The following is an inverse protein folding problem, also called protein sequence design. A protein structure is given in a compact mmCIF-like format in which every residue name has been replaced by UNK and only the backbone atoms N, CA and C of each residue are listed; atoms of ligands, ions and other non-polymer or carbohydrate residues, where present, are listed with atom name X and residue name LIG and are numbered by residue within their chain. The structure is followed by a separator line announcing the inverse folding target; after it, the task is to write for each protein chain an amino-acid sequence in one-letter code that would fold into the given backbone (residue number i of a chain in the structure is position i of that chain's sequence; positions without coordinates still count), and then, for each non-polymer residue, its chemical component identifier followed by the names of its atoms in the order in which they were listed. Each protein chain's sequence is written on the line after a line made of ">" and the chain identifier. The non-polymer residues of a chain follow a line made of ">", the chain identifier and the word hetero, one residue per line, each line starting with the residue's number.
data_IF_060421344207
#
_entry.id   IF_060421344207
#
_cell.length_a   1.000
_cell.length_b   1.000
_cell.length_c   1.000
_cell.angle_alpha   90.00
_cell.angle_beta   90.00
_cell.angle_gamma   90.00
#
_symmetry.space_group_name_H-M   'P 1'
#
loop_
_entity.id
_entity.type
_entity.pdbx_description
1 polymer ?
#
# COMPACT_ATOMS: atom_id res chain seq x y z
N UNK A 1 -74.80 -57.67 38.19
CA UNK A 1 -75.55 -57.59 36.50
C UNK A 1 -74.27 -57.21 35.67
N UNK A 2 -74.02 -58.13 34.72
CA UNK A 2 -73.43 -58.02 33.48
C UNK A 2 -71.95 -57.08 33.17
N UNK A 3 -71.14 -57.96 33.13
CA UNK A 3 -69.86 -57.25 32.04
C UNK A 3 -69.71 -56.30 31.19
N UNK A 4 -69.30 -55.48 31.02
CA UNK A 4 -68.75 -55.16 29.80
C UNK A 4 -66.85 -54.84 29.60
N UNK A 5 -65.89 -55.09 28.57
CA UNK A 5 -64.98 -54.88 28.34
C UNK A 5 -64.42 -54.02 26.97
N UNK A 6 -64.18 -52.97 26.86
CA UNK A 6 -62.98 -52.84 25.59
C UNK A 6 -61.62 -51.98 26.01
N UNK A 7 -60.90 -52.65 25.58
CA UNK A 7 -60.16 -52.26 24.32
C UNK A 7 -60.22 -50.99 23.97
N UNK A 8 -58.94 -50.42 23.47
CA UNK A 8 -58.57 -49.13 22.98
C UNK A 8 -57.31 -48.43 22.80
N UNK A 9 -56.35 -49.34 22.16
CA UNK A 9 -55.27 -48.33 21.28
C UNK A 9 -54.41 -47.42 22.27
N UNK A 10 -53.16 -48.05 22.62
CA UNK A 10 -51.95 -46.82 22.60
C UNK A 10 -51.76 -46.09 21.38
N UNK A 11 -51.42 -45.21 21.55
CA UNK A 11 -50.45 -44.20 20.77
C UNK A 11 -49.56 -43.78 21.71
N UNK A 12 -48.38 -44.30 21.05
CA UNK A 12 -46.16 -43.96 21.02
C UNK A 12 -46.56 -42.77 20.73
N UNK A 13 -46.02 -41.68 21.12
CA UNK A 13 -45.80 -40.50 20.30
C UNK A 13 -44.19 -40.86 20.09
N UNK A 14 -44.08 -41.14 19.14
CA UNK A 14 -42.20 -40.55 18.68
C UNK A 14 -41.90 -39.52 18.44
N UNK A 15 -40.90 -38.86 19.25
CA UNK A 15 -40.84 -37.31 19.28
C UNK A 15 -39.88 -37.27 18.56
N UNK A 16 -39.93 -37.16 17.70
CA UNK A 16 -38.39 -37.05 15.95
C UNK A 16 -37.66 -35.59 17.04
N UNK A 17 -36.93 -35.40 17.37
CA UNK A 17 -35.77 -34.43 17.38
C UNK A 17 -35.29 -34.18 16.33
N UNK A 18 -35.91 -32.86 15.29
CA UNK A 18 -35.49 -32.40 14.86
C UNK A 18 -34.05 -31.85 14.92
N UNK A 19 -32.81 -32.16 14.96
CA UNK A 19 -31.52 -31.91 15.21
C UNK A 19 -31.44 -30.06 14.41
N UNK A 20 -31.80 -29.05 14.63
CA UNK A 20 -30.92 -27.68 14.25
C UNK A 20 -29.75 -28.00 13.64
N UNK A 21 -29.13 -28.97 12.80
CA UNK A 21 -27.85 -28.45 12.08
C UNK A 21 -27.88 -27.10 12.17
N UNK A 22 -26.43 -26.26 13.23
CA UNK A 22 -26.16 -24.98 13.34
C UNK A 22 -25.51 -25.15 11.70
N UNK A 23 -25.51 -24.00 10.70
CA UNK A 23 -24.29 -24.33 9.89
C UNK A 23 -23.09 -23.90 10.86
N UNK A 24 -22.17 -24.71 10.77
CA UNK A 24 -20.73 -24.61 10.70
C UNK A 24 -20.54 -23.34 10.73
N UNK A 25 -19.91 -22.64 11.61
CA UNK A 25 -19.19 -21.23 11.32
C UNK A 25 -17.66 -21.85 10.47
N UNK A 26 -17.89 -21.25 9.44
CA UNK A 26 -16.37 -21.44 8.84
C UNK A 26 -16.24 -20.74 9.79
N UNK A 27 -14.71 -21.36 9.98
CA UNK A 27 -13.42 -20.39 10.77
C UNK A 27 -12.55 -19.64 9.84
N UNK A 28 -13.11 -18.29 9.75
CA UNK A 28 -12.10 -17.34 9.22
C UNK A 28 -10.41 -18.05 9.36
N UNK A 29 -10.07 -18.32 8.31
CA UNK A 29 -8.43 -18.82 7.79
C UNK A 29 -7.59 -17.03 8.46
N UNK A 30 -7.01 -16.99 9.20
CA UNK A 30 -6.00 -16.05 9.82
C UNK A 30 -5.05 -16.02 8.61
N UNK A 31 -4.81 -14.64 8.39
CA UNK A 31 -3.71 -14.37 7.34
C UNK A 31 -2.61 -14.77 7.88
N UNK A 32 -1.70 -15.66 7.51
CA UNK A 32 -0.19 -16.04 7.54
C UNK A 32 0.88 -15.29 7.16
N UNK A 33 1.47 -15.02 8.56
CA UNK A 33 2.90 -14.25 8.33
C UNK A 33 4.28 -15.28 8.31
N UNK A 34 4.83 -15.15 7.22
CA UNK A 34 6.43 -15.80 7.78
C UNK A 34 7.02 -14.71 8.29
N UNK A 35 8.17 -15.57 9.36
CA UNK A 35 9.44 -14.28 10.05
C UNK A 35 9.97 -13.67 9.20
N UNK A 36 10.59 -13.88 7.83
CA UNK A 36 10.67 -12.76 7.15
C UNK A 36 10.12 -11.72 7.15
N UNK A 37 8.70 -11.61 6.64
CA UNK A 37 7.59 -10.56 6.68
C UNK A 37 7.19 -9.85 8.22
N UNK A 38 7.43 -10.72 9.06
CA UNK A 38 7.17 -10.38 10.35
C UNK A 38 8.59 -8.78 10.45
N UNK A 39 9.92 -9.46 10.43
CA UNK A 39 11.22 -9.12 10.52
C UNK A 39 11.48 -7.81 9.78
N UNK A 40 10.49 -7.88 8.37
CA UNK A 40 10.45 -6.75 7.48
C UNK A 40 9.87 -6.03 8.05
N UNK A 41 8.28 -6.20 8.47
CA UNK A 41 7.75 -4.81 8.77
C UNK A 41 7.77 -4.83 10.82
N UNK A 42 8.67 -5.25 10.87
CA UNK A 42 9.29 -4.71 12.76
C UNK A 42 10.37 -3.33 12.06
N UNK A 43 11.28 -3.91 10.86
CA UNK A 43 12.43 -3.26 11.19
C UNK A 43 11.86 -1.75 10.26
N UNK A 44 11.14 -1.67 9.61
CA UNK A 44 10.19 -0.56 9.14
C UNK A 44 9.62 0.52 10.32
N UNK A 45 8.69 -0.15 11.19
CA UNK A 45 8.59 0.20 12.34
C UNK A 45 9.21 0.56 13.03
N UNK A 46 10.51 -0.17 13.81
CA UNK A 46 11.46 0.37 14.50
C UNK A 46 11.80 2.05 13.86
N UNK A 47 12.81 1.57 12.63
CA UNK A 47 13.02 3.06 11.92
C UNK A 47 12.11 4.20 11.95
N UNK A 48 10.88 4.00 12.19
CA UNK A 48 10.26 5.29 12.53
C UNK A 48 9.59 5.29 13.64
N UNK A 49 10.18 5.06 15.30
CA UNK A 49 9.78 5.04 16.54
C UNK A 49 8.73 4.56 16.12
N UNK A 50 7.66 3.22 15.96
CA UNK A 50 6.64 2.39 16.56
C UNK A 50 6.91 1.87 17.73
N UNK A 51 6.42 2.25 18.97
CA UNK A 51 6.58 1.26 19.84
C UNK A 51 6.56 -0.46 20.07
N UNK A 52 6.92 -1.23 20.66
CA UNK A 52 7.22 -2.65 20.22
C UNK A 52 6.01 -2.91 20.86
N UNK A 53 5.08 -2.74 21.79
CA UNK A 53 3.57 -3.04 21.95
C UNK A 53 2.36 -2.39 20.88
N UNK A 54 2.87 -1.74 20.64
CA UNK A 54 2.34 -0.91 18.91
C UNK A 54 2.26 -1.77 17.63
N UNK A 55 3.80 -2.13 18.18
CA UNK A 55 3.77 -3.57 16.75
C UNK A 55 3.36 -4.25 16.68
N UNK A 56 3.43 -5.28 18.35
CA UNK A 56 2.55 -6.53 18.03
C UNK A 56 1.22 -6.26 18.28
N UNK A 57 0.17 -5.27 18.61
CA UNK A 57 -0.77 -5.15 18.55
C UNK A 57 -1.04 -4.95 16.46
N UNK A 58 -0.54 -4.06 16.13
CA UNK A 58 -0.48 -4.14 14.62
C UNK A 58 -0.65 -5.08 13.99
N UNK A 59 0.81 -5.92 14.35
CA UNK A 59 0.71 -7.12 13.46
C UNK A 59 0.02 -8.64 13.99
N UNK A 60 -0.53 -8.55 15.36
CA UNK A 60 -1.85 -9.44 15.55
C UNK A 60 -3.14 -9.08 14.65
N UNK A 61 -2.72 -7.59 14.03
CA UNK A 61 -4.94 -7.20 13.63
C UNK A 61 -4.16 -7.73 12.28
N UNK A 62 -2.74 -7.79 11.94
CA UNK A 62 -2.94 -8.07 10.40
C UNK A 62 -3.18 -9.24 10.35
N UNK A 63 -2.83 -10.03 10.95
CA UNK A 63 -3.12 -11.49 11.35
C UNK A 63 -4.60 -12.15 11.34
N UNK A 64 -5.35 -11.50 11.45
CA UNK A 64 -6.99 -10.92 11.73
C UNK A 64 -7.60 -10.52 10.42
N UNK A 65 -6.62 -10.04 9.59
CA UNK A 65 -7.18 -9.56 7.92
C UNK A 65 -6.72 -8.01 8.31
N UNK A 66 -7.19 -7.05 9.12
CA UNK A 66 -6.80 -5.34 9.32
C UNK A 66 -5.28 -5.24 9.23
N UNK A 67 -5.43 -4.46 8.31
CA UNK A 67 -4.05 -3.79 7.42
C UNK A 67 -3.85 -2.46 8.40
N UNK A 68 -5.03 -2.12 9.25
CA UNK A 68 -4.14 -0.83 10.53
C UNK A 68 -4.73 0.64 9.02
N UNK A 69 -4.55 1.45 9.47
CA UNK A 69 -5.35 3.09 9.08
C UNK A 69 -4.19 3.37 8.62
N UNK A 70 -2.52 2.97 8.23
CA UNK A 70 -2.81 3.43 7.06
C UNK A 70 -2.14 3.04 5.61
N UNK A 71 -3.39 1.88 5.82
CA UNK A 71 -3.85 1.26 4.52
C UNK A 71 -4.96 0.96 4.31
N UNK A 72 -5.78 2.20 5.24
CA UNK A 72 -7.24 2.44 4.70
C UNK A 72 -7.18 3.36 3.84
N UNK A 73 -7.70 3.94 2.85
CA UNK A 73 -7.87 4.55 1.58
C UNK A 73 -9.29 6.04 2.48
N UNK A 74 -10.18 5.60 3.44
CA UNK A 74 -10.21 6.68 4.26
C UNK A 74 -10.53 7.16 5.29
N UNK A 75 -8.80 6.45 5.92
CA UNK A 75 -8.65 7.45 7.23
C UNK A 75 -7.61 8.42 6.83
N UNK A 76 -7.83 9.86 7.78
CA UNK A 76 -6.77 10.40 7.76
C UNK A 76 -6.11 10.63 8.96
N UNK A 77 -4.55 10.94 8.53
CA UNK A 77 -3.77 10.73 9.40
C UNK A 77 -3.75 12.15 10.22
N UNK A 78 -3.14 11.61 12.06
CA UNK A 78 -3.54 12.38 13.21
C UNK A 78 -2.13 13.63 13.22
N UNK A 79 -1.18 13.03 12.42
CA UNK A 79 -0.27 13.81 12.15
C UNK A 79 0.71 14.00 10.80
N UNK A 80 1.34 14.99 9.98
CA UNK A 80 2.09 14.58 9.09
C UNK A 80 3.83 15.39 9.20
N UNK A 81 4.41 14.28 9.12
CA UNK A 81 6.10 15.21 9.24
C UNK A 81 6.73 15.44 8.27
N UNK A 82 7.77 15.74 7.91
CA UNK A 82 8.61 15.97 7.04
C UNK A 82 10.05 15.57 7.41
N UNK A 83 10.80 14.57 7.32
CA UNK A 83 12.26 14.37 7.45
C UNK A 83 13.66 14.28 6.11
N UNK A 84 14.04 15.10 6.44
CA UNK A 84 15.49 15.00 5.74
C UNK A 84 16.65 13.94 5.95
N UNK A 85 17.02 12.90 5.70
CA UNK A 85 17.65 12.22 6.16
C UNK A 85 18.48 11.72 4.87
N UNK A 86 20.02 11.31 4.56
CA UNK A 86 20.46 10.25 3.83
C UNK A 86 19.96 10.52 2.07
N UNK A 87 20.11 12.02 2.07
CA UNK A 87 19.73 12.77 0.29
C UNK A 87 18.40 12.19 -0.17
N UNK A 88 17.34 11.52 0.71
CA UNK A 88 15.98 11.41 0.21
C UNK A 88 15.23 12.96 1.58
N UNK A 89 13.90 12.99 1.07
CA UNK A 89 12.57 13.85 1.79
C UNK A 89 11.90 12.78 2.05
N UNK A 90 11.35 12.48 3.48
CA UNK A 90 10.71 11.56 4.10
C UNK A 90 9.28 12.32 4.58
N UNK A 91 7.77 11.99 3.73
CA UNK A 91 6.58 12.82 4.36
C UNK A 91 6.49 11.55 4.97
N UNK A 92 5.98 11.52 6.80
CA UNK A 92 5.72 10.75 7.71
C UNK A 92 4.35 11.02 7.84
N UNK A 93 3.08 10.13 7.58
CA UNK A 93 2.02 10.41 8.48
C UNK A 93 1.71 9.24 9.21
N UNK A 94 0.93 9.32 10.46
CA UNK A 94 1.13 8.91 11.67
C UNK A 94 -0.21 8.62 11.59
N UNK A 95 -0.76 7.16 12.21
CA UNK A 95 -2.29 7.36 12.25
C UNK A 95 -2.51 6.91 13.71
N UNK A 96 -4.05 7.29 14.23
CA UNK A 96 -4.77 6.67 15.24
C UNK A 96 -4.48 5.88 16.09
N UNK A 97 -3.80 4.54 15.44
CA UNK A 97 -4.03 3.40 15.68
C UNK A 97 -2.48 2.79 15.91
N UNK A 98 -1.42 3.96 16.02
CA UNK A 98 -0.13 3.84 16.06
C UNK A 98 0.64 3.45 14.23
N UNK A 99 -0.06 3.06 13.11
CA UNK A 99 0.27 2.79 12.39
C UNK A 99 0.63 4.17 11.26
N UNK A 100 1.39 3.90 10.50
CA UNK A 100 2.67 4.78 9.37
C UNK A 100 2.48 4.25 8.23
N UNK A 101 2.20 6.01 7.57
CA UNK A 101 2.37 5.27 6.45
C UNK A 101 3.73 6.59 5.86
N UNK A 102 4.62 6.31 4.99
CA UNK A 102 5.91 6.55 4.66
C UNK A 102 6.09 7.01 2.98
N UNK A 103 6.15 7.92 2.37
CA UNK A 103 6.29 8.80 1.20
C UNK A 103 8.01 8.90 1.31
N UNK A 104 8.59 8.32 0.10
CA UNK A 104 10.08 8.68 0.35
C UNK A 104 10.52 9.15 -1.10
N UNK A 105 11.25 10.38 -1.29
CA UNK A 105 11.50 10.66 -2.47
C UNK A 105 12.62 11.63 -2.55
N UNK A 106 13.97 11.07 -3.39
CA UNK A 106 15.08 11.65 -3.43
C UNK A 106 15.45 13.04 -3.61
N UNK A 107 16.53 13.49 -2.96
CA UNK A 107 16.25 15.29 -2.92
C UNK A 107 17.41 15.01 -4.71
N UNK A 108 16.81 16.05 -5.29
CA UNK A 108 17.59 15.75 -6.35
C UNK A 108 19.24 16.24 -6.43
N UNK A 109 19.95 15.84 -7.12
CA UNK A 109 21.51 16.44 -6.99
C UNK A 109 21.97 17.04 -8.69
N UNK A 110 22.19 18.27 -8.81
CA UNK A 110 22.95 18.97 -9.73
C UNK A 110 23.61 17.89 -10.37
N UNK A 111 23.37 17.70 -11.74
CA UNK A 111 24.56 17.07 -12.69
C UNK A 111 25.68 17.75 -13.07
N UNK A 112 27.12 17.67 -13.17
CA UNK A 112 28.15 18.21 -13.04
C UNK A 112 27.98 18.38 -14.36
N UNK A 113 28.33 19.56 -15.24
CA UNK A 113 28.73 20.03 -16.69
C UNK A 113 29.89 19.40 -17.08
N UNK A 114 29.78 18.56 -18.65
CA UNK A 114 30.53 17.73 -19.40
C UNK A 114 31.33 16.53 -18.16
N UNK A 115 30.13 15.80 -17.39
CA UNK A 115 30.56 14.54 -16.79
C UNK A 115 29.20 13.93 -17.78
N UNK A 116 29.70 12.49 -18.70
CA UNK A 116 28.73 11.87 -18.44
C UNK A 116 28.45 10.71 -17.40
N UNK A 117 27.73 11.19 -16.52
CA UNK A 117 27.34 10.13 -15.84
C UNK A 117 26.63 8.90 -16.37
N UNK A 118 27.47 7.76 -16.19
CA UNK A 118 26.61 6.35 -16.77
C UNK A 118 25.49 6.55 -16.15
N UNK A 119 24.05 6.71 -16.55
CA UNK A 119 22.42 6.71 -16.24
C UNK A 119 22.47 5.41 -14.58
N UNK A 120 22.88 6.20 -13.85
CA UNK A 120 22.91 5.76 -12.41
C UNK A 120 21.40 5.52 -12.09
N UNK A 121 20.70 4.09 -11.90
CA UNK A 121 19.24 3.81 -11.78
C UNK A 121 19.12 4.16 -10.23
N UNK A 122 19.57 4.97 -9.55
CA UNK A 122 19.74 5.27 -8.36
C UNK A 122 20.27 6.81 -7.60
N UNK A 123 19.85 7.72 -7.52
CA UNK A 123 19.90 8.94 -7.27
C UNK A 123 19.28 10.06 -8.13
N UNK A 124 18.15 10.58 -7.39
CA UNK A 124 17.66 11.76 -8.51
C UNK A 124 18.72 12.55 -9.21
N UNK A 125 18.59 12.91 -9.71
CA UNK A 125 19.40 14.40 -10.54
C UNK A 125 18.88 14.95 -11.21
N UNK A 126 19.11 16.46 -11.36
CA UNK A 126 18.57 17.49 -11.70
C UNK A 126 19.32 18.50 -12.96
N UNK A 127 19.27 18.76 -14.25
CA UNK A 127 19.90 19.38 -14.79
C UNK A 127 19.01 20.38 -15.28
N UNK A 128 19.05 21.48 -15.76
CA UNK A 128 18.55 22.54 -16.83
C UNK A 128 19.12 23.87 -16.53
N UNK A 129 18.46 24.86 -17.31
CA UNK A 129 18.84 26.11 -18.08
C UNK A 129 17.80 27.07 -17.87
N UNK A 130 17.79 28.05 -17.91
CA UNK A 130 16.60 29.40 -18.27
C UNK A 130 15.38 28.43 -18.72
N UNK A 131 14.18 28.11 -17.67
CA UNK A 131 13.38 28.20 -17.73
C UNK A 131 12.63 26.54 -17.85
N UNK A 132 13.76 25.59 -17.49
CA UNK A 132 13.47 24.17 -17.42
C UNK A 132 14.09 23.44 -16.82
N UNK A 133 14.08 22.64 -15.82
CA UNK A 133 14.49 21.79 -15.13
C UNK A 133 14.39 19.82 -14.97
N UNK A 134 15.33 19.19 -15.68
CA UNK A 134 14.80 18.05 -15.76
C UNK A 134 15.18 16.93 -14.69
N UNK A 135 14.37 16.23 -14.20
CA UNK A 135 14.90 15.36 -13.17
C UNK A 135 14.95 13.85 -14.03
N UNK A 136 15.77 13.27 -12.89
CA UNK A 136 16.63 11.54 -14.26
C UNK A 136 16.89 10.54 -13.30
N UNK A 137 15.91 9.61 -12.93
CA UNK A 137 16.67 8.53 -11.80
C UNK A 137 15.73 8.77 -10.87
N UNK A 138 14.63 10.05 -10.07
CA UNK A 138 13.68 9.76 -9.13
C UNK A 138 13.52 8.71 -8.41
N UNK A 139 13.33 8.41 -7.61
CA UNK A 139 12.47 7.00 -6.72
C UNK A 139 11.41 7.94 -6.22
N UNK A 140 10.07 7.24 -6.25
CA UNK A 140 8.89 7.31 -6.12
C UNK A 140 8.43 6.19 -5.06
N UNK A 141 8.55 6.04 -3.81
CA UNK A 141 8.63 4.95 -2.97
C UNK A 141 7.23 5.17 -2.31
N UNK A 142 6.93 4.34 -1.50
CA UNK A 142 5.32 4.26 -0.61
C UNK A 142 5.83 2.75 0.15
N UNK A 143 5.69 3.32 1.69
CA UNK A 143 6.39 2.24 2.45
C UNK A 143 5.12 2.53 3.92
N UNK A 144 4.37 1.33 4.16
CA UNK A 144 3.84 0.92 5.35
C UNK A 144 4.50 -0.67 6.28
N UNK A 145 3.66 -0.50 7.40
CA UNK A 145 4.29 -1.42 8.16
C UNK A 145 3.92 -3.32 6.79
N UNK A 146 2.64 -2.98 6.10
CA UNK A 146 2.11 -4.12 5.60
C UNK A 146 2.90 -4.10 4.07
N UNK A 147 2.87 -3.11 3.35
CA UNK A 147 3.71 -2.83 1.62
C UNK A 147 5.03 -1.78 1.93
N UNK A 148 5.85 -2.66 1.25
CA UNK A 148 6.83 -1.42 0.47
C UNK A 148 7.23 -1.41 -0.81
N UNK A 149 6.93 -0.73 -1.86
CA UNK A 149 6.76 -0.97 -3.00
C UNK A 149 7.03 0.61 -3.99
N UNK A 150 7.48 0.67 -5.04
CA UNK A 150 7.82 1.97 -5.67
C UNK A 150 7.99 1.83 -7.55
N UNK A 151 8.82 2.65 -8.08
CA UNK A 151 9.28 2.60 -9.36
C UNK A 151 10.16 4.04 -9.25
N UNK A 152 10.79 3.93 -10.64
CA UNK A 152 11.93 5.62 -10.80
C UNK A 152 10.98 5.94 -12.35
N UNK A 153 11.58 7.61 -11.98
CA UNK A 153 10.95 8.38 -13.13
C UNK A 153 11.91 9.41 -13.28
N UNK A 154 11.39 9.61 -14.71
CA UNK A 154 12.26 11.00 -15.15
C UNK A 154 10.97 12.12 -15.94
N UNK A 155 11.06 13.25 -15.20
CA UNK A 155 10.46 14.11 -15.47
C UNK A 155 11.04 15.62 -15.66
N UNK A 156 10.32 16.69 -16.66
CA UNK A 156 10.72 18.15 -16.61
C UNK A 156 9.54 18.59 -16.47
N UNK A 157 10.22 19.72 -15.57
CA UNK A 157 9.26 20.66 -15.28
C UNK A 157 9.98 22.11 -16.24
N UNK A 158 8.71 22.68 -16.59
CA UNK A 158 9.28 23.78 -17.21
C UNK A 158 8.11 24.86 -16.85
N UNK A 159 9.30 25.81 -16.97
CA UNK A 159 8.58 27.51 -16.44
C UNK A 159 7.32 27.50 -17.50
N UNK A 160 6.52 28.02 -16.91
CA UNK A 160 4.96 28.46 -17.50
C UNK A 160 3.87 27.86 -16.88
N UNK A 161 2.65 27.43 -17.77
CA UNK A 161 1.40 26.96 -17.31
C UNK A 161 1.08 25.88 -18.44
N UNK A 162 1.09 24.58 -18.02
CA UNK A 162 0.75 23.04 -18.51
C UNK A 162 1.49 22.96 -19.47
N UNK A 163 2.76 22.69 -18.81
CA UNK A 163 3.75 22.29 -19.80
C UNK A 163 4.72 21.37 -19.14
N UNK A 164 4.49 20.93 -17.87
CA UNK A 164 5.60 19.60 -17.16
C UNK A 164 5.21 18.75 -17.64
N UNK A 165 5.88 17.55 -17.92
CA UNK A 165 5.75 16.24 -18.34
C UNK A 165 6.83 15.61 -17.73
N UNK A 166 5.89 13.93 -17.58
CA UNK A 166 6.44 12.76 -17.38
C UNK A 166 7.01 12.31 -18.74
N UNK A 167 8.46 11.98 -18.66
CA UNK A 167 9.03 11.50 -19.95
C UNK A 167 9.61 10.06 -19.70
N UNK A 168 9.90 9.29 -18.95
CA UNK A 168 9.74 7.89 -18.39
C UNK A 168 9.23 7.86 -17.06
N UNK A 169 8.23 6.38 -16.94
CA UNK A 169 8.12 5.50 -15.47
C UNK A 169 8.52 4.47 -16.01
N UNK A 170 10.10 3.47 -14.97
CA UNK A 170 10.47 2.26 -15.08
C UNK A 170 10.56 2.14 -13.55
N UNK A 171 11.74 0.56 -14.18
CA UNK A 171 12.18 -0.39 -13.10
C UNK A 171 11.25 -0.10 -11.84
N UNK A 172 9.83 -0.60 -11.73
CA UNK A 172 9.18 -1.08 -10.95
C UNK A 172 9.75 -2.25 -9.71
N UNK A 173 9.29 -2.01 -8.51
CA UNK A 173 10.27 -2.78 -7.22
C UNK A 173 9.25 -2.94 -6.09
N UNK A 174 9.22 -3.86 -5.74
CA UNK A 174 8.58 -4.33 -3.91
C UNK A 174 9.63 -4.73 -3.40
N UNK A 175 10.14 -4.11 -1.74
CA UNK A 175 10.77 -4.99 -0.96
C UNK A 175 9.99 -6.08 -0.13
N UNK A 176 8.75 -5.92 0.39
CA UNK A 176 7.92 -6.56 1.06
C UNK A 176 6.45 -6.46 0.64
N UNK A 177 5.80 -7.59 0.96
CA UNK A 177 4.20 -7.33 0.95
C UNK A 177 3.39 -8.29 2.18
N UNK A 178 3.33 -8.14 3.36
CA UNK A 178 4.03 -8.90 4.67
C UNK A 178 2.15 -9.56 4.49
N UNK A 179 2.14 -10.83 4.27
CA UNK A 179 0.74 -11.53 4.33
C UNK A 179 0.17 -11.44 3.58
N UNK A 180 1.10 -11.09 2.16
CA UNK A 180 -0.04 -11.20 0.77
C UNK A 180 0.91 -11.34 -0.40
N UNK A 181 0.26 -11.80 -1.40
CA UNK A 181 1.01 -12.43 -2.35
C UNK A 181 0.66 -11.49 -3.62
N UNK A 182 1.60 -11.05 -4.58
CA UNK A 182 1.34 -10.01 -5.66
C UNK A 182 1.17 -11.17 -6.77
N UNK A 183 -0.12 -10.71 -7.32
CA UNK A 183 -0.55 -11.46 -8.33
C UNK A 183 -0.49 -11.02 -9.56
N UNK A 184 -0.06 -9.26 -9.46
CA UNK A 184 -0.19 -8.58 -10.71
C UNK A 184 0.17 -7.24 -10.41
N UNK A 185 1.18 -6.68 -10.93
CA UNK A 185 1.38 -4.88 -11.28
C UNK A 185 1.42 -4.65 -12.43
N UNK A 186 1.29 -3.28 -12.44
CA UNK A 186 1.07 -2.64 -14.21
C UNK A 186 1.70 -0.87 -13.71
N UNK A 187 2.80 -0.62 -14.16
CA UNK A 187 3.54 0.72 -14.16
C UNK A 187 3.09 1.49 -15.63
N UNK A 188 2.53 2.25 -15.45
CA UNK A 188 2.32 3.37 -16.49
C UNK A 188 2.47 4.95 -16.56
N UNK A 189 2.47 5.46 -17.58
CA UNK A 189 2.74 6.95 -17.65
C UNK A 189 0.93 7.23 -18.19
N UNK A 190 0.39 7.06 -17.88
CA UNK A 190 -1.51 7.72 -17.81
C UNK A 190 -1.58 9.00 -18.60
N UNK A 191 -0.76 9.81 -18.01
CA UNK A 191 -0.86 11.22 -18.49
C UNK A 191 0.74 11.77 -18.79
N UNK A 192 1.47 11.51 -19.74
CA UNK A 192 2.57 12.74 -20.10
C UNK A 192 2.92 13.54 -19.65
N UNK A 193 1.92 14.63 -19.90
CA UNK A 193 2.35 16.09 -20.13
C UNK A 193 0.97 17.02 -18.98
N UNK A 194 1.69 17.67 -18.72
CA UNK A 194 0.60 18.53 -17.87
C UNK A 194 -0.51 19.52 -18.88
N UNK A 195 -1.96 19.34 -18.47
CA UNK A 195 -2.85 20.33 -18.97
C UNK A 195 -3.38 21.15 -18.41
N UNK A 196 -4.18 21.92 -19.16
CA UNK A 196 -5.26 22.73 -18.35
C UNK A 196 -6.35 21.87 -17.80
N UNK A 197 -6.42 20.53 -18.05
CA UNK A 197 -7.04 19.40 -17.45
C UNK A 197 -6.56 18.86 -15.50
N UNK A 198 -5.30 19.15 -15.37
CA UNK A 198 -4.91 18.67 -14.34
C UNK A 198 -3.00 18.29 -14.48
N UNK A 199 -2.54 17.78 -13.90
CA UNK A 199 -1.00 17.10 -13.84
C UNK A 199 -0.83 15.90 -14.53
N UNK A 200 0.62 15.94 -15.37
CA UNK A 200 0.61 14.49 -16.12
C UNK A 200 0.97 13.70 -14.45
N UNK A 201 0.69 12.58 -14.85
CA UNK A 201 0.68 11.72 -13.75
C UNK A 201 1.16 9.59 -14.47
N UNK A 202 1.87 9.43 -12.94
CA UNK A 202 2.12 8.29 -13.48
C UNK A 202 1.76 7.28 -12.00
N UNK A 203 1.59 5.92 -12.57
CA UNK A 203 1.05 5.28 -11.78
C UNK A 203 1.55 3.83 -12.06
N UNK A 204 1.87 3.18 -10.47
CA UNK A 204 1.79 1.74 -10.60
C UNK A 204 1.03 1.17 -9.46
N UNK A 205 0.07 0.47 -10.16
CA UNK A 205 -1.10 -0.36 -9.58
C UNK A 205 -0.70 -1.73 -9.29
N UNK A 206 -0.82 -2.14 -8.21
CA UNK A 206 -0.72 -3.49 -7.59
C UNK A 206 -2.14 -4.21 -7.18
N UNK A 207 -1.82 -5.57 -7.67
CA UNK A 207 -2.77 -6.17 -7.26
C UNK A 207 -2.33 -7.37 -6.23
N UNK A 208 -3.13 -7.42 -4.97
CA UNK A 208 -2.29 -8.83 -3.89
C UNK A 208 -3.68 -9.25 -4.00
N UNK A 209 -3.33 -11.04 -3.39
CA UNK A 209 -4.61 -11.91 -2.67
C UNK A 209 -3.90 -11.73 -1.20
N UNK A 210 -4.21 -12.08 -0.17
CA UNK A 210 -4.37 -12.09 1.02
C UNK A 210 -4.26 -13.69 1.45
N UNK A 211 -2.58 -13.73 1.68
CA UNK A 211 -2.48 -15.30 2.16
C UNK A 211 -3.23 -15.51 3.63
N UNK A 212 -4.13 -16.94 3.19
CA UNK A 212 -3.61 -18.13 1.95
C UNK A 212 -4.68 -17.85 0.72
N UNK A 213 -5.55 -16.96 0.62
CA UNK A 213 -6.49 -16.78 0.01
C UNK A 213 -7.88 -16.13 -0.10
N UNK A 214 -7.70 -15.61 1.18
CA UNK A 214 -9.07 -15.51 1.58
C UNK A 214 -9.54 -13.76 1.45
N UNK A 215 -8.93 -13.55 0.66
CA UNK A 215 -9.16 -11.65 -0.24
C UNK A 215 -8.44 -11.23 -1.33
N UNK A 216 -8.82 -10.33 -1.39
CA UNK A 216 -8.17 -9.12 -2.74
C UNK A 216 -7.79 -8.10 -2.13
N UNK A 217 -6.45 -7.36 -2.39
CA UNK A 217 -6.77 -6.09 -1.86
C UNK A 217 -5.94 -5.34 -3.08
N UNK A 218 -6.36 -4.06 -3.67
CA UNK A 218 -5.71 -3.66 -4.63
C UNK A 218 -4.49 -2.37 -3.64
N UNK A 219 -3.60 -1.56 -4.13
CA UNK A 219 -2.80 -0.98 -4.17
C UNK A 219 -1.90 -0.35 -5.19
N UNK A 220 -1.77 1.00 -4.87
CA UNK A 220 -0.83 2.20 -5.98
C UNK A 220 -0.15 3.10 -5.15
N UNK A 221 0.41 3.59 -6.37
CA UNK A 221 1.76 5.17 -6.03
C UNK A 221 1.70 5.65 -7.13
N UNK A 222 1.01 6.68 -7.50
CA UNK A 222 1.47 7.65 -8.36
C UNK A 222 2.49 8.76 -7.73
N UNK A 223 2.79 9.43 -9.34
CA UNK A 223 3.92 10.36 -9.40
C UNK A 223 2.91 11.08 -10.17
N UNK A 224 2.60 12.63 -9.61
CA UNK A 224 2.10 13.91 -10.34
C UNK A 224 3.45 14.45 -10.68
N UNK A 225 3.08 15.38 -11.56
CA UNK A 225 4.41 16.48 -12.22
C UNK A 225 3.01 17.93 -12.75
N UNK A 226 3.54 18.68 -12.16
CA UNK A 226 2.34 19.70 -12.81
C UNK A 226 2.83 21.35 -11.96
N UNK A 227 2.15 22.29 -12.38
CA UNK A 227 2.41 23.82 -11.51
C UNK A 227 3.62 23.86 -11.19
N UNK A 228 4.60 23.56 -12.03
CA UNK A 228 6.27 23.54 -11.58
C UNK A 228 6.95 23.07 -10.43
N UNK A 229 6.38 22.04 -10.18
CA UNK A 229 6.36 20.70 -9.19
C UNK A 229 6.06 19.49 -9.41
N UNK A 230 6.38 18.34 -8.56
CA UNK A 230 5.68 17.06 -8.23
C UNK A 230 5.67 16.53 -6.83
N UNK A 231 4.83 15.78 -7.10
CA UNK A 231 3.96 14.99 -5.88
C UNK A 231 3.73 13.14 -5.74
N UNK A 232 3.77 12.95 -4.70
CA UNK A 232 3.30 11.32 -4.66
C UNK A 232 1.97 11.50 -4.73
N UNK A 233 1.14 10.59 -4.57
CA UNK A 233 -0.37 10.29 -3.99
C UNK A 233 -0.35 9.00 -4.42
N UNK A 234 -1.37 8.59 -3.05
CA UNK A 234 -1.06 6.76 -2.79
C UNK A 234 -2.87 6.39 -3.22
N UNK A 235 -2.78 5.19 -3.96
CA UNK A 235 -4.15 4.89 -4.20
C UNK A 235 -4.45 3.33 -3.71
#
# INVERSE_FOLDING_TARGET
>A
MRKLMRLGVSVVAAAATLGLLAPAASADEAVSISAAEEAASRAFMTEFGVPADTQDELLASLKEGDLGLANDPDAGPVSVETEVRDGSTFEISRYFDGSIEVTEREIPTAAEPGVITPYAVTGCSVSGGSGYSNYTGCKIHYRTHVFSYGFYANFTLVQGYYNDQITRAYSQFQEYAVGHTRDSWSLRVLKATETSSGPAHAELAIQYTIYPGIGQVAKGVRLKVGSNTYWQENS
#
